data_IF_989961001198
#
_entry.id   IF_989961001198
#
_cell.length_a   1.000
_cell.length_b   1.000
_cell.length_c   1.000
_cell.angle_alpha   90.00
_cell.angle_beta   90.00
_cell.angle_gamma   90.00
#
_symmetry.space_group_name_H-M   'P 1'
#
loop_
_entity.id
_entity.type
_entity.pdbx_description
1 polymer ?
#
# COMPACT_ATOMS: atom_id res chain seq x y z
N UNK A 1 -13.77 2.25 -0.81
CA UNK A 1 -14.52 3.59 -1.58
C UNK A 1 -14.91 3.57 -3.05
N UNK A 2 -16.44 4.14 -3.37
CA UNK A 2 -16.52 3.70 -4.83
C UNK A 2 -15.68 5.04 -4.83
N UNK A 3 -15.17 5.30 -6.45
CA UNK A 3 -14.74 6.35 -7.36
C UNK A 3 -15.83 7.37 -7.33
N UNK A 4 -16.72 7.31 -7.30
CA UNK A 4 -17.89 8.39 -7.37
C UNK A 4 -18.51 8.48 -6.33
N UNK A 5 -18.08 8.61 -5.19
CA UNK A 5 -18.46 8.80 -3.82
C UNK A 5 -17.94 10.44 -3.76
N UNK A 6 -19.09 11.30 -3.77
CA UNK A 6 -19.21 12.65 -3.74
C UNK A 6 -19.14 12.84 -1.92
N UNK A 7 -18.05 13.24 -1.65
CA UNK A 7 -18.02 14.14 -0.10
C UNK A 7 -18.73 15.25 -0.38
N UNK A 8 -19.52 15.40 0.14
CA UNK A 8 -20.78 16.97 0.50
C UNK A 8 -19.65 18.30 0.33
N UNK A 9 -18.06 18.44 0.01
CA UNK A 9 -17.04 19.30 -0.13
C UNK A 9 -15.91 19.46 -0.37
N UNK A 10 -15.37 18.08 -0.64
CA UNK A 10 -14.44 17.61 -1.37
C UNK A 10 -13.21 16.59 -2.48
N UNK A 11 -14.57 16.93 -4.10
CA UNK A 11 -14.16 16.19 -4.89
C UNK A 11 -12.31 15.86 -5.00
N UNK A 12 -11.47 16.90 -4.84
CA UNK A 12 -9.85 16.36 -4.97
C UNK A 12 -9.76 15.31 -3.97
N UNK A 13 -10.05 15.64 -2.63
CA UNK A 13 -9.77 14.91 -1.83
C UNK A 13 -9.58 12.87 -2.20
N UNK A 14 -11.13 13.00 -2.38
CA UNK A 14 -11.31 11.06 -3.07
C UNK A 14 -10.50 11.28 -4.31
N UNK A 15 -9.88 12.42 -5.02
CA UNK A 15 -9.14 11.61 -6.51
C UNK A 15 -7.43 11.83 -6.45
N UNK A 16 -7.39 12.37 -5.14
CA UNK A 16 -5.99 12.19 -4.19
C UNK A 16 -5.66 11.30 -3.92
N UNK A 17 -6.83 10.44 -3.02
CA UNK A 17 -6.78 9.12 -1.97
C UNK A 17 -6.73 8.13 -3.24
N UNK A 18 -7.74 8.27 -4.12
CA UNK A 18 -7.22 7.24 -5.60
C UNK A 18 -6.46 6.95 -6.40
N UNK A 19 -5.52 8.37 -6.34
CA UNK A 19 -4.21 8.46 -6.87
C UNK A 19 -3.16 7.70 -6.02
N UNK A 20 -2.94 8.22 -5.01
CA UNK A 20 -2.30 6.95 -4.21
C UNK A 20 -2.17 5.87 -4.02
N UNK A 21 -3.79 5.48 -3.37
CA UNK A 21 -4.11 3.74 -4.26
C UNK A 21 -3.12 3.11 -5.04
N UNK A 22 -4.12 3.88 -6.29
CA UNK A 22 -3.54 2.77 -7.94
C UNK A 22 -1.93 2.85 -7.80
N UNK A 23 -1.38 3.93 -7.39
CA UNK A 23 0.50 3.87 -7.09
C UNK A 23 0.71 2.42 -6.24
N UNK A 24 0.40 2.48 -5.16
CA UNK A 24 0.18 1.25 -4.23
C UNK A 24 0.28 -0.05 -4.82
N UNK A 25 -0.37 0.10 -5.47
CA UNK A 25 -1.33 -1.16 -6.06
C UNK A 25 -0.24 -1.52 -7.10
N UNK A 26 0.15 -0.33 -8.23
CA UNK A 26 1.40 -0.76 -9.58
C UNK A 26 2.70 -1.17 -8.53
N UNK A 27 2.90 -0.85 -7.36
CA UNK A 27 4.11 -0.51 -6.94
C UNK A 27 3.72 -2.14 -6.29
N UNK A 28 3.10 -2.50 -5.51
CA UNK A 28 3.04 -4.28 -5.02
C UNK A 28 3.07 -4.96 -5.93
N UNK A 29 2.37 -4.84 -7.20
CA UNK A 29 2.25 -5.63 -8.03
C UNK A 29 3.54 -6.00 -8.99
N UNK A 30 4.01 -5.02 -9.13
CA UNK A 30 5.68 -5.13 -9.18
C UNK A 30 6.76 -6.13 -8.09
N UNK A 31 6.19 -5.68 -6.97
CA UNK A 31 7.13 -6.42 -6.01
C UNK A 31 6.53 -7.81 -5.64
N UNK A 32 5.05 -8.32 -6.19
CA UNK A 32 4.67 -9.66 -6.07
C UNK A 32 5.34 -10.49 -7.24
N UNK A 33 5.20 -9.87 -8.71
CA UNK A 33 5.80 -10.65 -9.34
C UNK A 33 7.77 -10.81 -9.58
N UNK A 34 8.03 -10.14 -8.65
CA UNK A 34 9.59 -10.34 -8.96
C UNK A 34 9.69 -9.30 -10.07
N UNK A 35 9.44 -8.55 -10.27
CA UNK A 35 9.63 -7.70 -12.09
C UNK A 35 10.44 -6.17 -11.05
N UNK A 36 10.26 -5.78 -9.78
CA UNK A 36 10.89 -5.14 -8.90
C UNK A 36 12.04 -6.18 -8.02
N UNK A 37 12.93 -5.63 -8.53
CA UNK A 37 14.36 -6.57 -7.72
C UNK A 37 15.17 -5.43 -7.06
N UNK A 38 15.82 -6.09 -6.03
CA UNK A 38 16.70 -5.67 -5.20
C UNK A 38 18.21 -5.49 -6.22
N UNK A 39 19.11 -4.79 -5.48
CA UNK A 39 19.79 -4.06 -6.25
C UNK A 39 21.05 -5.15 -6.93
N UNK A 40 21.01 -6.48 -6.74
CA UNK A 40 21.22 -7.69 -7.24
C UNK A 40 20.45 -8.37 -8.07
N UNK A 41 19.65 -7.85 -8.54
CA UNK A 41 18.86 -8.30 -9.84
C UNK A 41 17.78 -9.66 -8.89
N UNK A 42 17.94 -9.75 -7.85
CA UNK A 42 16.73 -11.04 -7.40
C UNK A 42 15.47 -10.67 -6.83
N UNK A 43 14.61 -11.37 -6.39
CA UNK A 43 13.30 -10.64 -6.06
C UNK A 43 13.29 -10.29 -4.45
N UNK A 44 12.93 -9.19 -3.81
CA UNK A 44 12.48 -9.10 -2.58
C UNK A 44 12.25 -9.78 -1.93
N UNK A 45 12.51 -10.31 -1.41
CA UNK A 45 11.81 -11.64 0.15
C UNK A 45 11.18 -11.54 1.06
N UNK A 46 11.62 -9.87 1.91
CA UNK A 46 11.69 -9.63 3.39
C UNK A 46 11.56 -7.75 2.76
N UNK A 47 10.21 -7.60 3.28
CA UNK A 47 9.72 -6.01 4.04
C UNK A 47 10.39 -6.02 5.49
N UNK A 48 11.02 -4.80 6.23
CA UNK A 48 11.23 -4.30 6.99
C UNK A 48 10.29 -3.07 7.24
N UNK A 49 9.36 -2.91 7.99
CA UNK A 49 8.36 -1.95 8.60
C UNK A 49 8.93 -1.45 9.40
N UNK A 50 9.37 0.04 9.03
CA UNK A 50 10.35 1.25 10.13
C UNK A 50 9.22 1.98 10.78
N UNK A 51 8.22 2.21 11.89
CA UNK A 51 7.81 2.78 12.45
C UNK A 51 7.40 2.98 13.43
N UNK A 52 6.79 4.34 14.40
CA UNK A 52 6.49 4.04 15.79
C UNK A 52 4.55 4.35 15.97
N UNK A 53 4.22 3.90 17.18
CA UNK A 53 2.56 4.18 17.26
C UNK A 53 1.69 3.73 15.98
N UNK A 54 0.60 4.86 15.59
CA UNK A 54 -0.22 4.34 14.89
C UNK A 54 0.39 3.89 13.28
N UNK A 55 1.42 4.49 13.23
CA UNK A 55 2.27 3.68 11.73
C UNK A 55 2.78 2.40 11.87
N UNK A 56 2.51 1.78 13.35
CA UNK A 56 3.36 0.42 12.78
C UNK A 56 2.18 -0.68 13.38
N UNK A 57 1.58 -0.35 14.61
CA UNK A 57 0.28 -0.86 15.46
C UNK A 57 -0.89 -1.00 14.59
N UNK A 58 -1.28 -0.85 13.58
CA UNK A 58 -2.38 -0.63 12.60
C UNK A 58 -1.89 -2.21 11.41
N UNK A 59 -0.92 -1.97 10.93
CA UNK A 59 -0.09 -2.62 9.81
C UNK A 59 0.06 -3.93 10.55
N UNK A 60 0.55 -4.17 11.43
CA UNK A 60 0.98 -5.16 12.15
C UNK A 60 -0.13 -6.00 12.62
N UNK A 61 -1.10 -5.69 13.45
CA UNK A 61 -2.13 -6.16 13.68
C UNK A 61 -2.98 -6.68 12.37
N UNK A 62 -3.22 -5.98 11.54
CA UNK A 62 -3.75 -6.30 9.74
C UNK A 62 -2.95 -7.31 9.90
N UNK A 63 -1.66 -7.17 9.62
CA UNK A 63 -0.96 -8.21 8.94
C UNK A 63 -0.95 -9.51 9.75
N UNK A 64 -1.11 -9.31 11.03
CA UNK A 64 -0.89 -10.81 11.93
C UNK A 64 -2.38 -11.39 11.72
N UNK A 65 -3.04 -10.84 11.66
CA UNK A 65 -5.03 -11.31 11.66
C UNK A 65 -5.28 -11.62 9.99
N UNK A 66 -4.35 -10.99 9.07
CA UNK A 66 -4.86 -11.98 8.11
C UNK A 66 -3.82 -13.06 7.76
N UNK A 67 -2.79 -13.39 8.08
CA UNK A 67 -2.04 -14.24 7.49
C UNK A 67 -2.43 -15.59 7.43
N UNK A 68 -1.91 -15.90 6.02
CA UNK A 68 -2.56 -17.51 5.77
C UNK A 68 -1.35 -18.01 5.79
#
# INVERSE_FOLDING_TARGET
MPKNFEFSTQPQVVNEVHGVLDRVNAFTEKVRTGAHTGATGKKLLNVVAIGIGGSQLGPEFVNEALRA
#
